data_IF_431245105610
#
_entry.id   IF_431245105610
#
_cell.length_a   1.000
_cell.length_b   1.000
_cell.length_c   1.000
_cell.angle_alpha   90.00
_cell.angle_beta   90.00
_cell.angle_gamma   90.00
#
_symmetry.space_group_name_H-M   'P 1'
#
loop_
_entity.id
_entity.type
_entity.pdbx_description
1 polymer ?
#
# COMPACT_ATOMS: atom_id res chain seq x y z
N UNK A 1 2.70 12.51 -14.44
CA UNK A 1 1.79 11.48 -14.53
C UNK A 1 2.07 9.70 -15.74
N UNK A 2 2.23 10.59 -16.83
CA UNK A 2 2.39 9.43 -17.62
C UNK A 2 3.81 8.61 -17.81
N UNK A 3 4.88 9.15 -16.86
CA UNK A 3 5.79 8.27 -16.71
C UNK A 3 5.91 7.22 -15.13
N UNK A 4 4.85 7.54 -14.26
CA UNK A 4 4.55 6.42 -13.24
C UNK A 4 3.85 5.22 -14.46
N UNK A 5 2.83 5.55 -14.93
CA UNK A 5 2.35 4.44 -15.10
C UNK A 5 3.09 3.80 -16.42
N UNK A 6 3.73 4.34 -17.51
CA UNK A 6 5.12 3.72 -17.90
C UNK A 6 5.96 2.87 -17.20
N UNK A 7 6.10 3.25 -16.00
CA UNK A 7 7.34 2.41 -15.47
C UNK A 7 6.35 1.44 -14.36
N UNK A 8 4.81 1.51 -14.10
CA UNK A 8 4.58 0.33 -13.82
C UNK A 8 3.98 -0.81 -14.82
N UNK A 9 3.79 -0.34 -16.14
CA UNK A 9 3.60 -0.65 -17.02
C UNK A 9 4.79 -2.03 -17.80
N UNK A 10 6.04 -1.20 -17.38
CA UNK A 10 7.06 -1.74 -17.69
C UNK A 10 7.30 -2.89 -16.50
N UNK A 11 7.29 -2.54 -15.25
CA UNK A 11 7.31 -3.69 -14.27
C UNK A 11 6.47 -4.87 -14.14
N UNK A 12 5.07 -4.61 -14.48
CA UNK A 12 4.20 -5.79 -15.24
C UNK A 12 4.46 -6.62 -15.93
N UNK A 13 5.33 -5.70 -17.14
CA UNK A 13 5.75 -6.55 -18.27
C UNK A 13 6.90 -7.63 -18.13
N UNK A 14 7.96 -6.92 -17.11
CA UNK A 14 9.03 -7.78 -16.75
C UNK A 14 8.74 -8.59 -15.59
N UNK A 15 7.78 -8.61 -14.88
CA UNK A 15 7.31 -9.55 -14.22
C UNK A 15 6.45 -10.62 -14.91
N UNK A 16 6.52 -11.32 -16.11
CA UNK A 16 5.24 -11.57 -16.39
C UNK A 16 3.76 -11.56 -16.37
N UNK A 17 3.44 -10.13 -15.97
CA UNK A 17 1.75 -10.11 -15.05
C UNK A 17 0.89 -9.80 -16.92
N UNK A 18 1.04 -10.70 -17.11
CA UNK A 18 0.50 -9.96 -18.77
C UNK A 18 -1.05 -9.67 -18.83
N UNK A 19 -2.01 -10.15 -17.80
CA UNK A 19 -3.08 -9.64 -17.35
C UNK A 19 -3.81 -8.55 -16.82
N UNK A 20 -2.50 -8.25 -15.62
CA UNK A 20 -2.62 -6.67 -15.18
C UNK A 20 -2.68 -5.56 -16.03
N UNK A 21 -1.26 -5.82 -17.00
CA UNK A 21 -1.40 -5.20 -17.77
C UNK A 21 -1.98 -4.29 -18.96
N UNK A 22 -2.70 -5.68 -19.26
CA UNK A 22 -4.02 -5.44 -20.23
C UNK A 22 -4.94 -4.48 -19.52
N UNK A 23 -5.40 -4.90 -17.86
CA UNK A 23 -5.76 -3.81 -17.38
C UNK A 23 -6.00 -2.30 -17.48
N UNK A 24 -4.39 -2.45 -17.22
CA UNK A 24 -4.07 -1.21 -17.00
C UNK A 24 -3.93 -0.37 -17.97
N UNK A 25 -3.90 -0.99 -19.64
CA UNK A 25 -3.83 -1.02 -21.01
C UNK A 25 -5.27 -0.47 -21.32
N UNK A 26 -6.62 -0.93 -20.91
CA UNK A 26 -8.11 -1.13 -21.13
C UNK A 26 -8.23 0.79 -20.44
N UNK A 27 -7.46 0.78 -18.92
CA UNK A 27 -8.21 1.62 -18.48
C UNK A 27 -7.46 2.81 -18.62
N UNK A 28 -5.85 3.27 -19.05
CA UNK A 28 -5.37 4.45 -19.63
C UNK A 28 -6.27 4.46 -20.87
N UNK A 29 -6.64 4.08 -21.82
CA UNK A 29 -7.21 3.58 -23.28
C UNK A 29 -8.56 4.52 -22.84
N UNK A 30 -9.10 4.60 -21.96
CA UNK A 30 -10.42 5.42 -21.39
C UNK A 30 -10.26 6.61 -20.48
N UNK A 31 -9.12 6.80 -20.53
CA UNK A 31 -8.54 8.20 -19.83
C UNK A 31 -8.85 9.16 -20.68
N UNK A 32 -9.44 10.54 -20.16
CA UNK A 32 -9.07 11.43 -21.52
C UNK A 32 -7.90 12.65 -21.01
N UNK A 33 -7.35 13.08 -22.05
CA UNK A 33 -6.53 14.62 -21.71
C UNK A 33 -5.42 14.25 -22.04
N UNK A 34 -4.75 12.69 -22.32
CA UNK A 34 -3.46 12.51 -23.29
C UNK A 34 -3.18 12.94 -24.57
N UNK A 35 -2.05 12.77 -25.25
CA UNK A 35 -1.86 13.23 -26.82
C UNK A 35 -1.94 11.52 -27.25
N UNK A 36 -2.99 12.60 -28.40
CA UNK A 36 -2.97 10.57 -29.90
C UNK A 36 -2.38 10.36 -29.82
N UNK A 37 -1.14 10.10 -29.43
CA UNK A 37 0.44 9.48 -29.97
C UNK A 37 0.31 8.26 -28.69
N UNK A 38 0.51 8.53 -27.13
CA UNK A 38 -0.22 7.63 -26.32
C UNK A 38 -0.70 6.30 -26.53
N UNK A 39 -2.26 7.16 -27.11
CA UNK A 39 -3.22 5.88 -27.26
C UNK A 39 -2.82 4.85 -28.44
N UNK A 40 -2.28 5.65 -29.61
CA UNK A 40 -1.49 4.34 -30.24
C UNK A 40 -0.46 3.37 -29.95
N UNK A 41 0.40 3.82 -28.90
CA UNK A 41 0.62 3.07 -28.32
C UNK A 41 0.48 2.20 -27.67
N UNK A 42 -0.48 2.91 -26.71
CA UNK A 42 -1.01 1.68 -25.79
C UNK A 42 -1.87 0.76 -26.24
N UNK A 43 -2.83 1.25 -27.24
CA UNK A 43 -3.56 0.34 -28.48
C UNK A 43 -2.64 -1.12 -29.14
N UNK A 44 -1.96 0.14 -29.60
CA UNK A 44 -1.07 -1.42 -30.38
C UNK A 44 -0.60 -2.19 -29.45
N UNK A 45 0.46 -2.05 -28.36
CA UNK A 45 0.81 -2.30 -27.53
C UNK A 45 -0.36 -3.22 -26.55
N UNK A 46 -1.79 -2.89 -26.56
CA UNK A 46 -2.91 -3.99 -25.79
C UNK A 46 -3.40 -4.97 -27.61
N UNK A 47 -3.54 -4.45 -28.75
CA UNK A 47 -3.64 -5.56 -29.58
C UNK A 47 -2.31 -6.62 -29.55
N UNK A 48 -0.72 -5.99 -29.07
CA UNK A 48 0.08 -7.41 -29.59
C UNK A 48 -0.11 -8.31 -28.33
N UNK A 49 -0.36 -8.06 -26.74
CA UNK A 49 -0.35 -8.84 -25.60
C UNK A 49 -2.08 -9.37 -25.90
N UNK A 50 -3.10 -9.39 -26.09
CA UNK A 50 -3.94 -9.68 -26.75
C UNK A 50 -3.77 -11.08 -27.76
N UNK A 51 -3.16 -10.52 -28.93
CA UNK A 51 -2.32 -11.93 -29.93
C UNK A 51 -1.29 -13.06 -29.37
N UNK A 52 -0.25 -12.20 -28.65
CA UNK A 52 0.55 -13.07 -27.78
C UNK A 52 0.45 -13.90 -26.74
N UNK A 53 -0.69 -13.30 -25.85
CA UNK A 53 -1.02 -14.79 -24.50
C UNK A 53 -2.66 -14.15 -24.92
N UNK A 54 -3.35 -15.16 -25.83
CA UNK A 54 -4.56 -15.55 -25.80
C UNK A 54 -5.10 -15.81 -24.56
N UNK A 55 -5.93 -15.41 -23.20
CA UNK A 55 -6.44 -16.10 -22.73
C UNK A 55 -6.66 -15.69 -21.52
N UNK A 56 -5.82 -14.40 -21.17
CA UNK A 56 -5.45 -13.75 -20.23
C UNK A 56 -6.06 -12.16 -20.34
N UNK A 57 -7.60 -12.70 -19.84
CA UNK A 57 -8.31 -11.22 -20.08
C UNK A 57 -9.14 -10.92 -21.20
N UNK A 58 -10.05 -11.64 -21.49
CA UNK A 58 -11.67 -11.71 -22.19
C UNK A 58 -12.42 -13.02 -22.01
N UNK A 59 -13.45 -12.75 -21.62
CA UNK A 59 -15.11 -12.40 -21.92
C UNK A 59 -16.08 -11.84 -20.95
N UNK A 60 -16.68 -11.05 -21.32
CA UNK A 60 -18.56 -10.85 -20.74
C UNK A 60 -19.02 -12.21 -20.37
N UNK A 61 -19.19 -12.59 -18.93
CA UNK A 61 -21.11 -12.18 -18.43
C UNK A 61 -20.75 -12.57 -16.81
N UNK A 62 -21.47 -11.74 -15.80
CA UNK A 62 -21.37 -11.45 -14.72
C UNK A 62 -21.52 -12.87 -13.73
N UNK A 63 -20.91 -13.68 -13.82
CA UNK A 63 -21.30 -14.47 -12.55
C UNK A 63 -19.74 -15.45 -12.99
N UNK A 64 -19.03 -15.89 -13.77
CA UNK A 64 -17.94 -16.79 -13.86
C UNK A 64 -16.71 -16.10 -13.50
N UNK A 65 -16.88 -14.87 -13.62
CA UNK A 65 -15.73 -13.58 -13.80
C UNK A 65 -14.60 -13.68 -12.19
N UNK A 66 -16.02 -13.78 -10.97
CA UNK A 66 -15.26 -13.88 -9.84
C UNK A 66 -15.04 -14.50 -9.52
N UNK A 67 -15.52 -16.02 -9.66
CA UNK A 67 -14.91 -16.98 -9.23
C UNK A 67 -13.53 -17.86 -10.34
N UNK A 68 -13.20 -17.06 -11.59
CA UNK A 68 -12.15 -17.67 -11.78
C UNK A 68 -10.99 -16.30 -11.69
N UNK A 69 -11.56 -14.99 -10.78
CA UNK A 69 -10.64 -14.12 -10.91
C UNK A 69 -10.31 -14.67 -8.97
N UNK A 70 -10.81 -15.73 -8.17
CA UNK A 70 -10.72 -15.86 -7.02
C UNK A 70 -9.94 -17.33 -7.24
N UNK A 71 -10.11 -18.29 -8.54
CA UNK A 71 -9.21 -19.04 -8.66
C UNK A 71 -7.59 -18.92 -8.96
N UNK A 72 -7.87 -17.74 -9.76
CA UNK A 72 -6.21 -17.09 -10.17
C UNK A 72 -5.41 -16.35 -9.28
N UNK A 73 -6.19 -15.69 -8.43
CA UNK A 73 -5.86 -15.36 -7.24
C UNK A 73 -5.12 -16.22 -6.17
N UNK A 74 -6.31 -17.55 -5.66
CA UNK A 74 -5.78 -18.38 -4.64
C UNK A 74 -4.28 -19.23 -5.38
N UNK A 75 -4.59 -19.54 -6.92
CA UNK A 75 -3.30 -20.30 -7.60
C UNK A 75 -2.09 -19.42 -7.75
N UNK A 76 -2.07 -17.78 -7.68
CA UNK A 76 -1.11 -17.13 -7.54
C UNK A 76 -0.83 -16.81 -5.51
N UNK A 77 -1.14 -16.89 -5.35
CA UNK A 77 -1.34 -16.80 -3.44
C UNK A 77 -0.03 -18.12 -3.30
N UNK A 78 -0.87 -19.18 -3.15
CA UNK A 78 -0.01 -20.64 -3.70
C UNK A 78 1.08 -20.73 -4.33
N UNK A 79 1.06 -20.15 -5.26
CA UNK A 79 2.67 -20.12 -5.98
C UNK A 79 3.70 -19.11 -5.17
N UNK A 80 3.07 -18.32 -4.78
CA UNK A 80 3.87 -17.27 -4.24
C UNK A 80 4.70 -17.73 -2.37
N UNK A 81 3.41 -18.19 -2.14
CA UNK A 81 3.85 -19.34 -0.80
C UNK A 81 4.62 -20.47 -0.93
N UNK A 82 4.82 -21.07 -2.23
CA UNK A 82 6.18 -22.27 -2.28
C UNK A 82 6.88 -21.40 -2.39
N UNK A 83 7.30 -20.23 -3.05
CA UNK A 83 8.34 -19.96 -3.14
C UNK A 83 8.99 -19.03 -2.22
N UNK A 84 8.19 -18.42 -0.75
CA UNK A 84 8.33 -17.94 -0.10
C UNK A 84 8.67 -18.70 1.20
N UNK A 85 8.14 -20.26 0.77
CA UNK A 85 8.59 -21.38 1.98
C UNK A 85 9.17 -22.76 0.88
N UNK A 86 10.62 -22.70 0.93
CA UNK A 86 11.16 -23.76 0.39
C UNK A 86 11.30 -24.69 1.23
N UNK A 87 11.46 -25.94 0.73
CA UNK A 87 11.64 -27.22 1.58
C UNK A 87 12.43 -27.40 2.32
N UNK A 88 13.92 -26.90 2.39
CA UNK A 88 14.83 -27.32 3.07
C UNK A 88 15.40 -26.18 4.10
N UNK A 89 14.59 -25.59 5.20
CA UNK A 89 15.38 -24.40 5.58
C UNK A 89 16.07 -24.76 7.02
N UNK A 90 17.54 -24.91 6.56
CA UNK A 90 18.35 -25.03 7.19
C UNK A 90 18.98 -23.83 8.14
N UNK A 91 20.22 -24.07 9.00
CA UNK A 91 20.47 -22.73 9.63
C UNK A 91 21.47 -21.64 8.45
N UNK A 92 21.94 -22.27 7.71
CA UNK A 92 22.58 -21.12 6.65
C UNK A 92 21.53 -20.31 5.59
N UNK A 93 20.21 -20.99 5.50
CA UNK A 93 19.45 -20.20 4.77
C UNK A 93 18.69 -19.29 5.50
N UNK A 94 18.31 -19.94 7.08
CA UNK A 94 17.65 -18.74 8.32
C UNK A 94 18.58 -18.28 8.27
N UNK A 95 19.84 -17.89 9.02
CA UNK A 95 20.55 -16.67 8.81
C UNK A 95 21.05 -15.94 8.07
N UNK A 96 20.63 -16.11 6.40
CA UNK A 96 21.02 -15.63 5.20
C UNK A 96 19.26 -14.55 5.18
N UNK A 97 18.21 -15.24 5.57
CA UNK A 97 17.04 -14.09 5.66
C UNK A 97 17.10 -13.05 6.91
N UNK A 98 17.83 -13.67 8.06
CA UNK A 98 17.93 -12.91 8.44
C UNK A 98 19.15 -11.41 9.11
N UNK A 99 19.88 -11.95 8.24
CA UNK A 99 20.86 -11.04 7.27
C UNK A 99 20.26 -10.18 6.59
N UNK A 100 19.77 -10.20 5.26
CA UNK A 100 19.06 -9.60 4.62
C UNK A 100 17.91 -8.47 5.17
N UNK A 101 17.43 -9.21 5.89
CA UNK A 101 16.11 -8.54 6.92
C UNK A 101 17.10 -7.23 7.39
N UNK A 102 17.96 -7.84 8.39
CA UNK A 102 18.70 -6.52 9.01
C UNK A 102 19.08 -5.59 8.38
N UNK A 103 20.16 -5.77 7.20
CA UNK A 103 20.74 -5.30 6.88
C UNK A 103 21.33 -4.98 5.38
N UNK A 104 20.47 -5.31 4.33
CA UNK A 104 20.23 -4.56 3.51
C UNK A 104 19.67 -3.24 2.93
N UNK A 105 20.39 -2.60 2.10
CA UNK A 105 20.44 -1.45 1.85
C UNK A 105 18.89 -0.93 1.25
N UNK A 106 18.08 -1.52 0.72
CA UNK A 106 16.84 -1.41 -0.01
C UNK A 106 15.71 -2.09 0.71
N UNK A 107 14.92 -1.56 0.89
CA UNK A 107 13.58 -1.41 1.89
C UNK A 107 12.65 -2.54 0.74
N UNK A 108 12.83 -2.65 -0.26
CA UNK A 108 12.35 -4.21 -0.98
C UNK A 108 12.55 -5.84 -0.37
N UNK A 109 13.75 -5.57 -0.06
CA UNK A 109 14.73 -6.59 -0.19
C UNK A 109 14.57 -7.05 1.37
N UNK A 110 14.39 -5.87 2.41
CA UNK A 110 14.40 -6.21 3.59
C UNK A 110 12.97 -6.64 3.61
N UNK A 111 11.59 -6.11 3.39
CA UNK A 111 10.40 -6.59 3.22
C UNK A 111 10.18 -7.85 2.49
N UNK A 112 10.82 -8.55 0.99
CA UNK A 112 10.67 -9.87 0.56
C UNK A 112 11.69 -10.44 1.57
N UNK A 113 12.89 -10.53 2.26
CA UNK A 113 13.22 -11.63 3.40
C UNK A 113 12.36 -11.79 4.85
N UNK A 114 11.41 -9.85 5.51
CA UNK A 114 10.37 -10.89 6.12
C UNK A 114 9.36 -11.71 5.64
N UNK A 115 8.93 -11.34 4.40
CA UNK A 115 7.66 -11.95 3.92
C UNK A 115 8.15 -13.89 3.96
N UNK A 116 9.84 -14.11 4.00
CA UNK A 116 10.43 -15.43 3.81
C UNK A 116 10.48 -16.15 5.28
N UNK A 117 10.50 -14.83 6.24
CA UNK A 117 10.60 -15.32 7.34
C UNK A 117 9.35 -15.45 8.23
N UNK A 118 8.40 -15.15 7.59
CA UNK A 118 6.87 -15.27 8.08
C UNK A 118 6.76 -16.90 8.16
N UNK A 119 7.41 -18.19 6.98
CA UNK A 119 7.21 -18.73 7.05
C UNK A 119 8.77 -20.27 7.58
N UNK A 120 9.19 -19.27 8.06
CA UNK A 120 10.21 -20.19 9.25
C UNK A 120 10.26 -20.49 9.90
N UNK A 121 9.69 -21.81 10.40
CA UNK A 121 9.82 -22.76 11.53
C UNK A 121 10.14 -22.39 13.00
N UNK A 122 11.62 -22.21 12.41
CA UNK A 122 12.31 -21.20 14.08
C UNK A 122 12.57 -20.59 14.83
N UNK A 123 11.71 -20.64 16.02
CA UNK A 123 11.53 -19.57 17.11
C UNK A 123 12.29 -18.42 17.78
N UNK A 124 14.00 -19.05 17.24
CA UNK A 124 14.19 -17.53 17.70
C UNK A 124 14.44 -16.56 16.91
N UNK A 125 13.72 -16.80 15.48
CA UNK A 125 13.30 -15.70 14.33
C UNK A 125 12.20 -14.59 15.29
N UNK A 126 11.88 -14.89 15.83
CA UNK A 126 10.51 -13.91 16.56
C UNK A 126 11.40 -13.02 17.76
N UNK A 127 12.20 -13.75 18.38
CA UNK A 127 12.94 -12.76 19.15
C UNK A 127 13.99 -12.29 18.62
N UNK A 128 14.51 -12.04 17.09
CA UNK A 128 15.06 -11.78 16.49
C UNK A 128 14.83 -10.37 15.81
N UNK A 129 13.92 -10.66 15.30
CA UNK A 129 13.07 -9.53 14.83
C UNK A 129 12.59 -8.51 15.92
N UNK A 130 12.08 -8.70 17.00
CA UNK A 130 11.76 -8.34 17.75
C UNK A 130 12.94 -7.24 18.59
N UNK A 131 14.29 -7.96 18.65
CA UNK A 131 15.42 -7.15 19.21
C UNK A 131 15.81 -5.83 18.01
N UNK A 132 15.71 -6.44 16.91
CA UNK A 132 15.86 -5.48 16.03
C UNK A 132 14.95 -4.87 16.05
N UNK A 133 13.69 -4.89 15.28
CA UNK A 133 12.93 -3.82 16.00
C UNK A 133 12.85 -2.50 16.76
N UNK A 134 13.32 -2.96 18.27
CA UNK A 134 13.62 -2.20 19.08
C UNK A 134 14.97 -1.48 19.23
N UNK A 135 15.92 -1.70 18.75
CA UNK A 135 17.50 -1.65 18.94
C UNK A 135 18.15 -0.65 18.06
N UNK A 136 17.30 -1.14 16.65
CA UNK A 136 17.76 -0.06 15.18
C UNK A 136 16.51 1.15 14.84
N UNK A 137 16.88 1.93 13.82
CA UNK A 137 16.29 2.89 13.26
C UNK A 137 15.37 2.34 11.80
N UNK A 138 14.78 1.46 12.03
CA UNK A 138 14.01 0.68 11.03
C UNK A 138 13.47 1.67 10.26
N UNK A 139 12.91 1.70 8.58
CA UNK A 139 12.06 2.19 8.11
C UNK A 139 9.96 2.06 8.64
N UNK A 140 9.69 3.15 8.64
CA UNK A 140 8.43 2.57 9.31
C UNK A 140 7.83 1.52 8.43
N UNK A 141 7.61 1.56 6.78
CA UNK A 141 6.94 0.90 5.90
C UNK A 141 7.49 -1.03 7.12
N UNK A 142 8.89 -0.79 6.83
CA UNK A 142 9.40 -2.07 7.09
C UNK A 142 9.25 -2.56 8.49
N UNK A 143 9.14 -1.65 9.76
CA UNK A 143 8.63 -1.81 10.35
C UNK A 143 7.09 -2.48 11.08
N UNK A 144 6.30 -2.25 10.10
CA UNK A 144 4.80 -2.42 9.88
C UNK A 144 4.80 -3.58 9.07
N UNK A 145 6.02 -4.27 8.08
CA UNK A 145 5.85 -5.54 7.72
C UNK A 145 6.44 -6.75 8.75
N UNK A 146 7.07 -6.15 9.85
CA UNK A 146 8.06 -6.66 10.46
C UNK A 146 6.87 -7.25 11.52
N UNK A 147 6.18 -6.24 12.03
CA UNK A 147 5.07 -6.87 12.96
C UNK A 147 3.83 -7.84 12.31
N UNK A 148 3.66 -7.34 11.06
CA UNK A 148 2.48 -8.26 10.28
C UNK A 148 3.45 -9.98 10.25
N UNK A 149 4.80 -9.82 10.04
CA UNK A 149 5.58 -10.75 10.14
C UNK A 149 5.44 -11.71 11.34
N UNK A 150 5.46 -10.84 12.20
CA UNK A 150 5.19 -11.78 13.49
C UNK A 150 3.90 -11.95 14.02
N UNK A 151 3.06 -11.06 13.62
CA UNK A 151 1.69 -11.72 13.68
C UNK A 151 1.21 -12.93 12.67
N UNK A 152 1.93 -12.80 12.10
CA UNK A 152 1.49 -14.30 10.67
C UNK A 152 2.60 -15.23 11.59
N UNK A 153 3.56 -15.21 12.06
CA UNK A 153 4.18 -15.70 12.91
C UNK A 153 3.26 -16.75 14.59
N UNK A 154 2.65 -16.07 14.48
CA UNK A 154 1.73 -16.40 16.00
C UNK A 154 2.60 -16.01 17.08
N UNK A 155 3.38 -14.75 16.83
CA UNK A 155 3.98 -13.62 17.80
C UNK A 155 2.61 -12.69 18.67
N UNK A 156 2.92 -13.37 20.01
CA UNK A 156 1.74 -12.52 21.14
C UNK A 156 2.08 -11.02 21.72
N UNK A 157 1.42 -10.16 22.51
CA UNK A 157 2.07 -9.93 23.59
C UNK A 157 2.75 -8.07 22.78
N UNK A 158 2.86 -7.32 24.02
CA UNK A 158 2.99 -6.05 23.44
C UNK A 158 4.43 -5.66 23.16
N UNK A 159 4.70 -4.81 22.02
CA UNK A 159 5.83 -4.37 21.71
C UNK A 159 6.24 -2.83 21.59
N UNK A 160 6.79 -2.27 22.62
CA UNK A 160 7.39 -0.69 22.53
C UNK A 160 8.33 -0.80 20.99
N UNK A 161 8.30 0.56 20.31
CA UNK A 161 9.68 0.70 20.08
C UNK A 161 9.06 2.27 18.88
N UNK A 162 10.29 3.09 18.61
CA UNK A 162 10.28 4.41 18.29
C UNK A 162 9.67 3.86 16.68
N UNK A 163 8.80 5.20 16.23
CA UNK A 163 8.10 5.23 15.38
C UNK A 163 7.74 7.14 14.53
N UNK A 164 8.52 7.24 13.58
CA UNK A 164 8.37 8.75 13.29
C UNK A 164 8.36 9.78 14.27
N UNK A 165 9.47 9.19 15.55
CA UNK A 165 9.86 10.07 16.72
C UNK A 165 9.23 9.93 18.13
N UNK A 166 8.12 8.89 17.58
CA UNK A 166 7.02 8.43 18.69
C UNK A 166 7.43 7.08 19.35
N UNK A 167 7.27 7.05 20.66
CA UNK A 167 7.92 6.32 21.45
C UNK A 167 6.11 5.36 21.25
N UNK A 168 5.58 4.19 21.02
CA UNK A 168 4.55 3.45 20.34
C UNK A 168 4.25 2.27 21.58
N UNK A 169 3.31 1.88 22.14
CA UNK A 169 3.12 0.32 22.25
C UNK A 169 1.82 -0.37 21.66
N UNK A 170 2.80 -1.45 20.70
CA UNK A 170 1.68 -2.08 19.86
C UNK A 170 1.22 -3.20 20.30
N UNK A 171 -0.06 -3.86 20.27
CA UNK A 171 -0.17 -5.59 20.34
C UNK A 171 0.09 -6.22 18.90
N UNK A 172 0.80 -7.09 19.13
CA UNK A 172 1.44 -7.81 18.02
C UNK A 172 0.19 -8.67 17.30
N UNK A 173 -0.77 -9.27 18.16
CA UNK A 173 -2.06 -9.72 17.72
C UNK A 173 -3.08 -8.99 17.22
N UNK A 174 -3.38 -7.88 17.14
CA UNK A 174 -3.87 -6.71 16.84
C UNK A 174 -3.47 -5.98 15.42
N UNK A 175 -2.18 -6.14 15.01
CA UNK A 175 -1.41 -5.89 13.60
C UNK A 175 -2.50 -6.10 12.28
N UNK A 176 -3.40 -5.19 11.82
CA UNK A 176 -3.80 -6.15 10.53
C UNK A 176 -2.83 -6.96 9.59
N UNK A 177 -3.35 -7.15 8.66
CA UNK A 177 -2.61 -7.86 7.66
C UNK A 177 -3.57 -7.83 6.31
N UNK A 178 -4.36 -7.25 6.15
CA UNK A 178 -4.86 -6.77 5.11
C UNK A 178 -5.87 -5.48 5.44
N UNK A 179 -6.46 -5.06 4.64
CA UNK A 179 -6.93 -3.66 4.31
C UNK A 179 -8.43 -3.63 5.48
N UNK A 180 -9.25 -4.98 5.24
CA UNK A 180 -10.65 -5.08 5.61
C UNK A 180 -9.65 -5.98 7.80
N UNK A 181 -8.92 -5.60 7.62
CA UNK A 181 -8.62 -6.28 9.44
C UNK A 181 -8.60 -4.89 9.57
N UNK A 182 -8.53 -3.65 9.21
CA UNK A 182 -7.94 -2.09 9.87
C UNK A 182 -9.70 -2.03 10.54
N UNK A 183 -9.61 -1.35 11.62
CA UNK A 183 -11.00 -0.42 12.29
C UNK A 183 -11.66 -0.05 11.41
N UNK A 184 -13.23 0.08 11.67
CA UNK A 184 -14.24 0.96 10.93
C UNK A 184 -13.98 2.31 10.75
N UNK A 185 -13.51 2.77 11.75
CA UNK A 185 -12.90 4.08 11.30
C UNK A 185 -12.23 4.93 10.10
N UNK A 186 -10.75 3.66 10.65
CA UNK A 186 -9.94 3.78 9.03
C UNK A 186 -10.69 3.53 7.51
N UNK A 187 -11.80 2.34 7.37
CA UNK A 187 -12.45 2.08 6.65
C UNK A 187 -13.29 3.22 5.89
N UNK A 188 -13.85 4.23 6.88
CA UNK A 188 -14.95 4.68 6.60
C UNK A 188 -14.18 6.08 6.05
N UNK A 189 -12.85 6.62 6.82
CA UNK A 189 -12.24 7.73 5.92
C UNK A 189 -11.77 7.33 4.31
N UNK A 190 -11.77 6.23 4.32
CA UNK A 190 -11.61 5.67 2.76
C UNK A 190 -12.51 5.86 2.14
N UNK A 191 -13.53 4.84 2.51
CA UNK A 191 -14.86 4.36 1.69
C UNK A 191 -16.15 6.26 1.60
N UNK A 192 -15.44 7.13 2.42
CA UNK A 192 -16.09 8.87 2.46
C UNK A 192 -15.16 9.40 1.44
N UNK A 193 -13.51 9.33 1.08
CA UNK A 193 -12.43 10.20 0.12
C UNK A 193 -13.32 9.25 -1.30
N UNK A 194 -13.67 8.51 -1.13
CA UNK A 194 -14.10 7.33 -2.63
C UNK A 194 -15.30 7.87 -3.39
N UNK A 195 -16.20 7.84 -2.63
CA UNK A 195 -17.37 8.02 -2.98
C UNK A 195 -17.73 9.92 -3.17
N UNK A 196 -16.73 10.55 -2.87
CA UNK A 196 -16.41 11.88 -3.04
C UNK A 196 -15.25 12.26 -4.41
N UNK A 197 -14.55 11.40 -4.35
CA UNK A 197 -13.62 11.44 -5.42
C UNK A 197 -14.26 11.17 -6.39
N UNK A 198 -14.71 9.85 -6.47
CA UNK A 198 -15.18 9.11 -7.77
C UNK A 198 -16.39 10.52 -8.77
N UNK A 199 -16.81 11.30 -8.03
CA UNK A 199 -17.44 12.11 -8.60
C UNK A 199 -17.10 13.55 -9.74
N UNK A 200 -15.77 13.59 -8.93
CA UNK A 200 -14.74 14.61 -10.01
C UNK A 200 -13.78 13.92 -11.18
N UNK A 201 -13.23 12.32 -10.63
CA UNK A 201 -12.57 11.50 -11.54
C UNK A 201 -12.96 9.67 -10.65
N UNK A 202 -13.75 9.61 -11.96
CA UNK A 202 -14.20 7.79 -11.63
C UNK A 202 -12.75 6.95 -11.21
N UNK A 203 -11.31 7.35 -11.34
CA UNK A 203 -10.36 7.13 -11.51
C UNK A 203 -8.99 7.41 -10.19
N UNK A 204 -9.74 8.29 -9.18
CA UNK A 204 -9.32 8.95 -8.52
C UNK A 204 -9.57 8.16 -6.84
N UNK A 205 -10.87 7.08 -6.95
CA UNK A 205 -10.90 5.89 -6.01
C UNK A 205 -9.66 4.88 -5.78
N UNK A 206 -9.14 4.12 -6.84
CA UNK A 206 -8.15 3.26 -7.03
C UNK A 206 -6.86 4.00 -6.32
N UNK A 207 -6.54 5.46 -6.79
CA UNK A 207 -5.82 6.01 -6.45
C UNK A 207 -5.73 6.39 -4.32
N UNK A 208 -6.48 6.47 -3.75
CA UNK A 208 -7.40 6.80 -2.87
C UNK A 208 -6.83 5.68 -2.29
N UNK A 209 -7.17 4.62 -2.66
CA UNK A 209 -7.24 3.13 -2.14
C UNK A 209 -5.49 3.13 -1.58
N UNK A 210 -4.53 2.92 -2.82
CA UNK A 210 -3.27 2.71 -2.38
C UNK A 210 -2.37 3.58 -1.84
N UNK A 211 -2.69 4.84 -2.19
CA UNK A 211 -2.73 6.30 -1.24
C UNK A 211 -2.71 6.22 0.67
N UNK A 212 -4.16 5.65 0.78
CA UNK A 212 -3.97 5.38 1.90
C UNK A 212 -3.66 3.93 2.64
N UNK A 213 -3.46 2.88 1.73
CA UNK A 213 -3.08 1.82 2.57
C UNK A 213 -1.53 2.21 3.16
N UNK A 214 -0.53 2.91 1.84
CA UNK A 214 0.79 3.29 2.18
C UNK A 214 0.68 4.06 3.19
N UNK A 215 0.02 5.13 3.30
CA UNK A 215 -0.49 5.68 4.60
C UNK A 215 -0.55 5.49 5.98
N UNK A 216 -1.36 3.98 6.02
CA UNK A 216 -1.35 3.74 7.30
C UNK A 216 -0.31 2.71 7.68
N UNK A 217 0.49 2.24 6.69
CA UNK A 217 2.23 1.63 7.09
C UNK A 217 3.26 2.47 7.81
N UNK A 218 2.76 3.93 7.43
CA UNK A 218 3.33 4.88 7.73
C UNK A 218 3.30 4.92 9.51
N UNK A 219 1.85 5.44 9.43
CA UNK A 219 1.09 5.90 10.49
C UNK A 219 0.49 4.86 11.76
N UNK A 220 0.34 3.70 11.48
CA UNK A 220 0.04 2.89 12.39
C UNK A 220 0.57 2.60 13.54
N UNK A 221 -0.01 2.67 14.98
CA UNK A 221 0.09 2.90 15.94
C UNK A 221 0.75 4.24 16.45
N UNK A 222 0.77 5.36 15.82
CA UNK A 222 0.85 6.69 16.36
C UNK A 222 -0.13 7.70 16.95
N UNK A 223 0.08 8.52 17.27
CA UNK A 223 -0.29 9.40 17.79
C UNK A 223 -1.71 9.81 16.86
N UNK A 224 -1.39 9.84 15.39
CA UNK A 224 -2.37 10.31 14.40
C UNK A 224 -3.39 9.26 13.71
N UNK A 225 -3.15 7.91 13.96
CA UNK A 225 -3.59 6.59 13.71
C UNK A 225 -4.29 6.49 14.75
N UNK A 226 -4.33 6.67 16.28
CA UNK A 226 -5.54 6.81 17.52
C UNK A 226 -6.42 8.11 17.39
N UNK A 227 -6.08 9.10 16.12
CA UNK A 227 -6.91 10.05 16.45
C UNK A 227 -7.81 9.37 15.17
N UNK A 228 -7.66 8.71 14.60
CA UNK A 228 -8.65 8.17 13.40
C UNK A 228 -9.83 6.90 13.85
N UNK A 229 -8.89 6.66 14.99
CA UNK A 229 -9.93 5.54 15.66
C UNK A 229 -11.33 5.87 16.19
N UNK A 230 -11.05 7.16 16.36
CA UNK A 230 -12.76 8.14 17.10
C UNK A 230 -13.73 7.67 15.75
N UNK A 231 -14.54 7.36 16.50
CA UNK A 231 -16.02 6.83 15.88
C UNK A 231 -16.85 8.26 15.29
N UNK A 232 -16.58 9.29 16.05
CA UNK A 232 -17.35 10.34 15.56
C UNK A 232 -17.16 11.30 13.80
N UNK A 233 -18.25 11.74 13.20
CA UNK A 233 -18.19 11.73 12.21
C UNK A 233 -17.06 12.67 11.34
N UNK A 234 -17.20 13.78 12.45
CA UNK A 234 -15.98 14.76 12.18
C UNK A 234 -15.19 14.27 11.94
N UNK A 235 -14.17 13.20 12.79
CA UNK A 235 -13.01 12.72 12.23
C UNK A 235 -12.98 12.09 10.92
N UNK A 236 -13.68 11.13 10.57
CA UNK A 236 -14.54 10.83 9.12
C UNK A 236 -13.83 11.69 8.22
N UNK A 237 -14.69 13.04 8.72
CA UNK A 237 -14.66 14.13 7.45
C UNK A 237 -13.53 14.61 7.51
N UNK A 238 -12.78 15.51 8.50
CA UNK A 238 -11.39 16.07 8.04
C UNK A 238 -10.57 15.08 7.82
N UNK A 239 -10.27 14.09 8.27
CA UNK A 239 -9.52 13.34 7.62
C UNK A 239 -9.37 12.42 6.23
N UNK A 240 -10.73 12.26 5.83
CA UNK A 240 -11.07 12.12 4.29
C UNK A 240 -10.62 13.60 3.40
N UNK A 241 -11.17 14.61 3.88
CA UNK A 241 -10.91 15.84 2.93
C UNK A 241 -9.37 15.91 3.04
N UNK A 242 -8.40 15.37 4.19
CA UNK A 242 -7.09 15.50 4.00
C UNK A 242 -6.50 14.70 3.27
N UNK A 243 -7.39 13.68 3.09
CA UNK A 243 -6.89 12.01 2.11
C UNK A 243 -6.90 12.84 0.70
N UNK A 244 -8.08 13.13 0.95
CA UNK A 244 -8.48 13.78 -1.12
C UNK A 244 -7.84 15.27 -1.41
N UNK A 245 -7.03 15.76 -0.76
CA UNK A 245 -6.22 16.97 -0.72
C UNK A 245 -4.59 16.62 -1.28
N UNK A 246 -4.36 15.32 -0.39
CA UNK A 246 -3.08 15.23 -0.35
C UNK A 246 -3.14 14.08 -1.69
N UNK A 247 -4.35 13.38 -2.32
CA UNK A 247 -4.56 12.55 -3.34
C UNK A 247 -4.67 13.26 -4.49
N UNK A 248 -5.25 14.29 -4.56
CA UNK A 248 -5.24 15.58 -5.48
C UNK A 248 -3.57 16.03 -5.51
N UNK A 249 -2.53 16.70 -5.12
CA UNK A 249 -1.75 17.33 -4.95
C UNK A 249 -0.88 16.17 -5.68
N UNK A 250 -0.64 14.78 -5.00
CA UNK A 250 -0.06 13.99 -5.59
C UNK A 250 0.17 13.53 -7.00
N UNK A 251 -1.45 13.49 -7.91
CA UNK A 251 -1.97 12.98 -8.92
C UNK A 251 -1.81 14.27 -9.92
N UNK A 252 -2.06 15.33 -9.41
CA UNK A 252 -2.50 16.80 -10.24
C UNK A 252 -1.25 17.59 -9.94
N UNK A 253 -0.55 17.42 -8.75
CA UNK A 253 0.39 18.59 -8.40
C UNK A 253 -0.21 20.16 -7.99
N UNK A 254 -1.56 20.13 -8.16
CA UNK A 254 -2.03 21.04 -7.74
C UNK A 254 -3.44 20.69 -6.91
N UNK A 255 -4.14 21.37 -6.07
CA UNK A 255 -5.41 21.14 -5.42
C UNK A 255 -6.09 22.73 -4.82
N UNK A 256 -7.15 22.49 -4.65
CA UNK A 256 -8.09 23.65 -4.13
C UNK A 256 -8.31 23.21 -2.58
N UNK A 257 -7.43 24.15 -1.61
CA UNK A 257 -7.78 23.90 -0.43
C UNK A 257 -9.29 23.95 0.52
N UNK A 258 -9.66 25.35 -0.16
CA UNK A 258 -10.94 26.17 -0.06
C UNK A 258 -12.17 25.03 -0.35
N UNK A 259 -11.90 24.50 -1.66
CA UNK A 259 -12.69 23.70 -2.40
C UNK A 259 -13.02 22.07 -1.92
N UNK A 260 -12.01 21.74 -0.92
CA UNK A 260 -12.17 20.40 -0.34
C UNK A 260 -12.96 20.91 0.71
N UNK A 261 -12.40 21.96 1.47
CA UNK A 261 -13.16 22.25 2.88
C UNK A 261 -14.48 22.39 2.27
N UNK A 262 -15.00 23.04 1.29
CA UNK A 262 -16.09 23.17 1.28
C UNK A 262 -17.07 21.90 1.00
N UNK A 263 -16.10 20.99 0.40
CA UNK A 263 -16.78 19.59 -0.11
C UNK A 263 -17.21 18.75 1.03
N UNK A 264 -16.37 18.34 1.84
CA UNK A 264 -16.60 18.03 3.34
C UNK A 264 -17.45 18.53 4.36
N UNK A 265 -17.56 19.78 4.10
CA UNK A 265 -18.54 20.62 5.11
C UNK A 265 -17.07 21.03 6.07
N UNK A 266 -16.06 21.30 6.64
CA UNK A 266 -14.81 21.72 7.40
C UNK A 266 -14.97 23.04 7.30
N UNK A 267 -15.57 23.36 8.93
CA UNK A 267 -16.15 24.32 9.47
C UNK A 267 -15.14 25.36 10.05
N UNK A 268 -14.98 26.02 10.98
CA UNK A 268 -14.06 26.58 11.66
C UNK A 268 -13.65 26.25 12.37
N UNK A 269 -14.58 25.70 12.88
CA UNK A 269 -14.32 24.62 14.06
C UNK A 269 -13.58 23.40 14.11
N UNK A 270 -13.80 22.95 13.05
CA UNK A 270 -12.88 21.39 12.35
C UNK A 270 -11.37 21.74 11.77
N UNK A 271 -11.40 22.98 11.67
CA UNK A 271 -10.01 23.42 10.71
C UNK A 271 -8.78 23.38 11.01
N UNK A 272 -8.90 23.22 12.65
CA UNK A 272 -7.39 22.92 13.44
C UNK A 272 -7.10 21.21 13.19
N UNK A 273 -8.05 20.78 13.08
CA UNK A 273 -7.95 19.13 13.53
C UNK A 273 -7.77 18.97 11.78
N UNK A 274 -8.29 19.29 10.87
CA UNK A 274 -7.98 19.05 9.73
C UNK A 274 -6.49 19.72 9.22
N UNK A 275 -5.91 20.81 9.30
CA UNK A 275 -4.68 20.98 9.21
C UNK A 275 -4.14 19.89 9.79
N UNK A 276 -4.23 19.18 11.18
CA UNK A 276 -3.45 18.52 11.52
C UNK A 276 -3.42 17.37 10.88
N UNK A 277 -4.64 16.96 10.48
CA UNK A 277 -4.27 15.46 9.94
C UNK A 277 -4.05 15.69 7.78
N UNK A 278 -3.95 16.40 7.73
CA UNK A 278 -3.04 16.83 6.37
C UNK A 278 -1.58 16.81 6.80
N UNK A 279 -1.22 17.75 7.76
CA UNK A 279 0.31 17.72 8.08
C UNK A 279 0.65 16.01 8.40
N UNK A 280 -0.25 15.45 8.99
CA UNK A 280 0.06 13.57 9.27
C UNK A 280 0.47 13.39 7.87
N UNK A 281 -0.71 13.58 6.92
CA UNK A 281 -0.69 12.94 5.62
C UNK A 281 0.60 13.37 4.01
N UNK A 282 0.68 14.76 4.56
CA UNK A 282 2.28 15.15 3.68
C UNK A 282 3.33 14.42 4.73
N UNK A 283 3.50 14.30 5.50
CA UNK A 283 4.83 13.91 6.19
C UNK A 283 4.85 12.24 5.36
N UNK A 284 4.27 11.80 5.73
CA UNK A 284 4.19 10.24 5.23
C UNK A 284 4.67 10.51 3.40
N UNK A 285 4.02 11.54 2.77
CA UNK A 285 4.36 11.56 1.66
C UNK A 285 5.91 12.24 0.93
N UNK A 286 5.88 12.52 2.04
CA UNK A 286 7.84 13.32 2.07
C UNK A 286 8.51 12.48 2.43
N UNK A 287 8.40 11.70 3.36
CA UNK A 287 9.44 10.33 3.52
C UNK A 287 9.04 9.63 2.46
N UNK A 288 8.10 9.42 1.70
CA UNK A 288 8.17 8.49 0.72
C UNK A 288 9.01 8.21 -0.60
N UNK A 289 8.55 10.21 -0.75
CA UNK A 289 9.74 10.59 -1.59
C UNK A 289 11.22 10.60 -1.46
N UNK A 290 11.23 11.01 -0.29
CA UNK A 290 12.89 10.72 0.17
C UNK A 290 13.59 9.29 0.46
N UNK A 291 12.97 8.29 0.46
CA UNK A 291 13.32 6.66 0.39
C UNK A 291 13.23 6.24 -1.27
N UNK A 292 13.23 6.95 -2.10
CA UNK A 292 13.01 6.94 -3.76
C UNK A 292 14.53 7.56 -4.14
N UNK A 293 15.34 8.78 -3.32
CA UNK A 293 15.90 9.59 -3.30
C UNK A 293 17.29 9.09 -3.61
N UNK A 294 17.64 7.53 -2.80
CA UNK A 294 19.30 7.07 -2.18
C UNK A 294 19.38 7.13 -3.72
N UNK A 295 20.88 7.77 -3.69
CA UNK A 295 21.50 7.77 -5.51
C UNK A 295 22.28 6.30 -5.02
N UNK A 296 22.17 5.47 -5.90
CA UNK A 296 23.41 3.97 -6.31
C UNK A 296 24.60 4.76 -6.12
N UNK A 297 25.31 4.36 -5.55
CA UNK A 297 26.87 4.79 -4.79
C UNK A 297 27.87 3.45 -4.79
#
# INVERSE_FOLDING_TARGET
MLDHYQVQLTRMLEAEQYGEAKELLRFLLQCQGEDARHYEEWDSLLTWLDMAFPGEGNDGEDSGFLSAKREKEEDEATMREQLLNPPDQDEAYVNQVLYIMQNHPMIDQQILALERAAYIQTPEVDDSIKNWLVTQQVHPVVQFKALQCLRKRGAAGLLTLERLGETVELDLEATPLSMDEFPSPIIRILERTEQVAEVDDPTLPHFARELWKESLQFLYGTAAYHWMLREDEDTVDYFAAALHLTLLLTVYGSANDDDIRDTYGITEGLRFRYEQACKALRQVAVLQQSGEDEPES
#
